data_IF_345999629192
#
_entry.id   IF_345999629192
#
_cell.length_a   1.000
_cell.length_b   1.000
_cell.length_c   1.000
_cell.angle_alpha   90.00
_cell.angle_beta   90.00
_cell.angle_gamma   90.00
#
_symmetry.space_group_name_H-M   'P 1'
#
loop_
_entity.id
_entity.type
_entity.pdbx_description
1 polymer ?
#
# COMPACT_ATOMS: atom_id res chain seq x y z
N UNK A 1 4.94 8.77 -3.09
CA UNK A 1 4.79 9.29 -4.88
C UNK A 1 3.94 9.78 -5.30
N UNK A 2 4.40 10.08 -6.83
CA UNK A 2 3.39 10.90 -7.46
C UNK A 2 2.44 10.42 -8.26
N UNK A 3 0.90 10.58 -7.98
CA UNK A 3 0.10 9.83 -8.72
C UNK A 3 -0.45 9.73 -9.77
N UNK A 4 0.53 10.09 -10.29
CA UNK A 4 0.45 9.61 -12.12
C UNK A 4 1.71 8.59 -12.43
N UNK A 5 2.67 8.88 -11.72
CA UNK A 5 3.36 7.23 -10.99
C UNK A 5 2.59 6.35 -10.69
N UNK A 6 1.99 6.14 -10.02
CA UNK A 6 0.69 4.87 -8.67
C UNK A 6 -0.06 4.62 -10.09
N UNK A 7 -0.52 5.75 -10.88
CA UNK A 7 -1.17 4.68 -11.95
C UNK A 7 -0.11 4.32 -12.79
N UNK A 8 0.57 4.55 -13.41
CA UNK A 8 1.55 3.92 -14.39
C UNK A 8 1.73 2.22 -13.72
N UNK A 9 2.28 2.55 -12.59
CA UNK A 9 2.41 1.51 -11.74
C UNK A 9 1.56 0.14 -11.85
N UNK A 10 -0.08 1.04 -11.62
CA UNK A 10 -1.14 -0.39 -11.48
C UNK A 10 -1.64 -0.56 -13.76
N UNK A 11 -1.33 -0.04 -14.01
CA UNK A 11 -1.08 -0.43 -15.45
C UNK A 11 -0.58 -1.41 -16.17
N UNK A 12 0.97 -1.27 -15.21
CA UNK A 12 1.42 -2.07 -15.52
C UNK A 12 1.97 -3.65 -14.83
N UNK A 13 1.12 -3.38 -13.51
CA UNK A 13 0.84 -4.57 -12.75
C UNK A 13 -0.06 -5.20 -13.46
N UNK A 14 -1.60 -4.54 -13.64
CA UNK A 14 -2.19 -5.11 -14.05
C UNK A 14 -3.00 -6.37 -13.17
N UNK A 15 -3.40 -7.18 -13.19
CA UNK A 15 -4.56 -8.03 -12.23
C UNK A 15 -3.23 -9.39 -11.35
N UNK A 16 -2.30 -8.95 -11.22
CA UNK A 16 -1.34 -10.10 -10.63
C UNK A 16 -1.52 -9.63 -9.37
N UNK A 17 -1.32 -10.81 -8.05
CA UNK A 17 -1.85 -10.36 -6.83
C UNK A 17 -0.82 -9.75 -6.66
N UNK A 18 -0.87 -9.16 -5.01
CA UNK A 18 0.31 -8.26 -4.51
C UNK A 18 0.33 -8.04 -3.14
N UNK A 19 1.18 -8.38 -2.53
CA UNK A 19 1.60 -8.36 -0.83
C UNK A 19 1.32 -7.03 -0.11
N UNK A 20 1.47 -6.38 -1.13
CA UNK A 20 1.20 -4.82 -0.28
C UNK A 20 2.07 -4.55 0.08
N UNK A 21 3.98 -4.66 -0.11
CA UNK A 21 4.74 -4.93 1.45
C UNK A 21 5.03 -3.72 1.94
N UNK A 22 5.72 -2.59 0.81
CA UNK A 22 5.41 -1.22 1.25
C UNK A 22 3.77 -0.25 0.52
N UNK A 23 3.71 0.50 1.03
CA UNK A 23 2.77 2.02 0.29
C UNK A 23 3.20 3.00 1.04
N UNK A 24 3.02 4.16 0.30
CA UNK A 24 3.41 5.25 0.31
C UNK A 24 2.35 6.63 0.17
N UNK A 25 2.43 7.37 1.19
CA UNK A 25 1.67 9.12 0.45
C UNK A 25 1.68 9.09 -0.77
N UNK A 26 0.28 9.37 -1.64
CA UNK A 26 0.39 9.80 -3.19
C UNK A 26 0.36 11.67 -2.79
N UNK A 27 0.70 12.04 -3.51
CA UNK A 27 0.81 13.06 -3.34
C UNK A 27 0.80 13.67 -5.13
N UNK A 28 -0.49 14.57 -5.73
CA UNK A 28 -0.92 14.93 -7.02
C UNK A 28 -0.46 16.69 -7.17
N UNK A 29 0.30 16.77 -8.34
CA UNK A 29 0.84 18.63 -8.65
C UNK A 29 1.12 19.41 -7.46
N UNK A 30 2.19 18.31 -6.16
CA UNK A 30 2.42 19.04 -5.21
C UNK A 30 1.20 19.32 -4.08
N UNK A 31 0.23 18.87 -4.17
CA UNK A 31 -1.13 18.98 -3.07
C UNK A 31 -0.44 17.46 -2.42
N UNK A 32 -1.39 16.81 -1.28
CA UNK A 32 -1.39 15.99 -0.69
C UNK A 32 -2.74 15.44 -1.22
N UNK A 33 -2.72 14.31 -1.74
CA UNK A 33 -3.94 13.53 -2.09
C UNK A 33 -4.26 13.00 -0.76
N UNK A 34 -5.14 12.47 0.29
CA UNK A 34 -5.21 12.00 1.29
C UNK A 34 -5.08 10.24 1.34
N UNK A 35 -4.80 9.62 0.05
CA UNK A 35 -4.59 8.31 0.02
C UNK A 35 -2.87 8.13 -0.29
N UNK A 36 -2.83 6.69 -0.34
CA UNK A 36 -1.67 5.55 0.11
C UNK A 36 -1.98 5.51 -1.71
N UNK A 37 -0.34 4.72 -1.89
CA UNK A 37 -0.62 3.79 -2.97
C UNK A 37 0.75 2.54 -3.01
N UNK A 38 0.08 1.31 -3.26
CA UNK A 38 1.66 0.86 -3.10
C UNK A 38 2.79 0.78 -3.78
N UNK A 39 3.97 0.55 -3.75
CA UNK A 39 4.88 1.08 -4.59
C UNK A 39 5.16 -0.08 -5.56
N UNK A 40 4.89 -0.79 -5.56
CA UNK A 40 4.87 -2.37 -6.58
C UNK A 40 4.15 -2.17 -7.30
N UNK A 41 2.69 -2.28 -7.06
CA UNK A 41 1.58 -2.53 -7.61
C UNK A 41 0.77 -1.46 -8.31
N UNK A 42 0.92 -0.49 -7.46
CA UNK A 42 0.26 0.67 -7.74
C UNK A 42 -0.96 1.22 -7.41
N UNK A 43 -1.69 0.05 -6.52
CA UNK A 43 -2.80 -0.49 -5.71
C UNK A 43 -2.96 1.43 -4.82
N UNK A 44 -4.03 1.55 -4.97
CA UNK A 44 -4.15 2.77 -3.74
C UNK A 44 -5.41 2.30 -2.54
N UNK A 45 -4.75 2.85 -1.80
CA UNK A 45 -5.22 2.61 -0.26
C UNK A 45 -5.90 4.15 0.44
N UNK A 46 -7.18 4.16 0.84
CA UNK A 46 -7.30 5.29 1.94
C UNK A 46 -7.07 5.24 2.95
N UNK A 47 -6.90 6.20 3.94
CA UNK A 47 -6.15 6.75 5.22
C UNK A 47 -6.75 4.95 6.21
N UNK A 48 -8.11 4.35 5.83
CA UNK A 48 -8.91 3.10 6.52
C UNK A 48 -8.22 1.84 6.30
N UNK A 49 -8.26 1.74 5.38
CA UNK A 49 -7.20 0.27 4.08
C UNK A 49 -5.78 0.34 4.66
N UNK A 50 -5.11 1.19 4.87
CA UNK A 50 -3.92 1.31 4.84
C UNK A 50 -3.53 0.91 6.66
N UNK A 51 -4.52 1.37 7.35
CA UNK A 51 -4.84 1.28 8.89
C UNK A 51 -4.88 -0.48 9.10
N UNK A 52 -6.07 -0.72 8.26
CA UNK A 52 -5.74 -1.82 8.46
C UNK A 52 -5.51 -3.11 8.40
N UNK A 53 -4.45 -2.93 6.96
CA UNK A 53 -2.90 -3.17 6.34
C UNK A 53 -2.31 -3.47 7.40
N UNK A 54 -2.22 -2.40 8.28
CA UNK A 54 -0.82 -2.26 9.31
C UNK A 54 -1.30 -2.91 10.01
N UNK A 55 -2.69 -3.20 10.40
CA UNK A 55 -3.30 -4.15 11.99
C UNK A 55 -3.06 -5.15 11.72
N UNK A 56 -3.50 -5.74 10.44
CA UNK A 56 -3.38 -7.05 9.69
C UNK A 56 -1.86 -7.57 9.77
N UNK A 57 -0.89 -6.83 9.56
CA UNK A 57 0.54 -7.40 9.73
C UNK A 57 0.83 -7.10 10.92
N UNK A 58 0.41 -6.50 11.92
CA UNK A 58 1.04 -6.81 13.65
C UNK A 58 0.30 -7.85 14.22
N UNK A 59 -0.88 -8.27 13.75
CA UNK A 59 -1.66 -9.73 14.11
C UNK A 59 -0.41 -10.58 13.61
N UNK A 60 -0.33 -10.75 12.29
CA UNK A 60 0.57 -12.01 11.55
C UNK A 60 1.65 -11.89 12.10
N UNK A 61 2.68 -10.97 12.51
CA UNK A 61 4.01 -10.83 13.44
C UNK A 61 3.54 -10.85 14.87
N UNK A 62 2.74 -11.05 15.45
CA UNK A 62 2.87 -11.89 16.67
C UNK A 62 2.04 -13.39 17.15
N UNK A 63 1.86 -14.15 15.90
CA UNK A 63 1.93 -15.05 15.94
C UNK A 63 3.24 -16.11 15.59
N UNK A 64 4.13 -15.45 14.76
CA UNK A 64 5.22 -16.08 14.44
C UNK A 64 5.73 -15.88 15.91
N UNK A 65 6.27 -15.33 17.01
CA UNK A 65 6.63 -15.17 18.15
C UNK A 65 6.44 -16.12 19.30
N UNK A 66 5.46 -17.41 19.24
CA UNK A 66 5.00 -18.07 20.45
C UNK A 66 5.56 -19.67 19.33
N UNK A 67 6.50 -19.38 19.52
CA UNK A 67 7.10 -21.16 18.87
C UNK A 67 8.41 -20.91 19.25
N UNK A 68 8.12 -20.86 20.76
CA UNK A 68 9.75 -21.86 21.84
C UNK A 68 9.11 -22.08 22.94
#
# INVERSE_FOLDING_TARGET
>A
MEFNQSLKLKEQWGNKPCDHPKVEKVYYAGAFVLNYSCILCGTDFTVAEKLELEQMRKKQGQQTSQVH
#
